data_IF_368210073528
#
_entry.id   IF_368210073528
#
_cell.length_a   1.000
_cell.length_b   1.000
_cell.length_c   1.000
_cell.angle_alpha   90.00
_cell.angle_beta   90.00
_cell.angle_gamma   90.00
#
_symmetry.space_group_name_H-M   'P 1'
#
loop_
_entity.id
_entity.type
_entity.pdbx_description
1 polymer ?
#
# COMPACT_ATOMS: atom_id res chain seq x y z
N UNK A 1 -0.03 11.50 -19.04
CA UNK A 1 0.50 9.95 -18.79
C UNK A 1 0.19 10.26 -17.54
N UNK A 2 -0.08 9.16 -16.31
CA UNK A 2 -0.67 9.17 -15.41
C UNK A 2 0.75 8.46 -14.44
N UNK A 3 1.20 9.24 -13.21
CA UNK A 3 2.92 8.97 -13.22
C UNK A 3 2.53 7.81 -12.04
N UNK A 4 3.58 6.91 -12.28
CA UNK A 4 3.78 5.69 -11.09
C UNK A 4 4.11 6.05 -10.17
N UNK A 5 3.89 5.42 -9.17
CA UNK A 5 4.16 5.72 -7.13
C UNK A 5 4.34 4.17 -7.06
N UNK A 6 5.52 3.88 -6.77
CA UNK A 6 6.17 2.65 -6.40
C UNK A 6 6.54 3.27 -4.62
N UNK A 7 6.06 3.08 -3.46
CA UNK A 7 6.05 3.16 -2.33
C UNK A 7 6.84 1.88 -1.51
N UNK A 8 7.86 2.40 -0.77
CA UNK A 8 8.52 1.37 -0.33
C UNK A 8 7.56 1.15 1.42
N UNK A 9 8.02 -0.45 2.15
CA UNK A 9 7.50 -1.03 3.56
C UNK A 9 7.50 0.23 4.11
N UNK A 10 8.27 0.81 4.67
CA UNK A 10 8.34 1.80 5.65
C UNK A 10 7.27 3.31 5.17
N UNK A 11 7.17 3.32 4.44
CA UNK A 11 6.09 4.44 3.90
C UNK A 11 4.81 4.05 3.54
N UNK A 12 4.62 2.81 2.98
CA UNK A 12 3.33 2.36 3.31
C UNK A 12 2.95 2.30 4.88
N UNK A 13 3.77 1.85 5.74
CA UNK A 13 3.66 1.41 7.53
C UNK A 13 3.17 2.88 7.81
N UNK A 14 3.86 4.14 7.85
CA UNK A 14 4.28 5.14 8.59
C UNK A 14 3.20 5.99 7.81
N UNK A 15 2.73 6.02 6.17
CA UNK A 15 1.68 7.19 5.71
C UNK A 15 1.18 6.30 4.95
N UNK A 16 0.59 5.60 5.04
CA UNK A 16 -1.15 4.64 4.91
C UNK A 16 -1.73 5.66 4.39
N UNK A 17 -2.19 6.84 5.73
CA UNK A 17 -3.08 7.63 4.89
C UNK A 17 -3.10 8.55 3.92
N UNK A 18 -1.67 8.76 3.37
CA UNK A 18 -1.46 9.19 2.13
C UNK A 18 -1.70 8.36 1.07
N UNK A 19 -1.00 7.68 1.03
CA UNK A 19 -0.93 6.14 0.02
C UNK A 19 -2.76 6.21 -0.53
N UNK A 20 -3.56 5.85 0.62
CA UNK A 20 -4.61 5.79 0.76
C UNK A 20 -5.50 7.28 -0.26
N UNK A 21 -5.19 8.10 -0.12
CA UNK A 21 -5.38 9.26 -0.80
C UNK A 21 -5.36 9.46 -2.23
N UNK A 22 -3.84 9.19 -2.29
CA UNK A 22 -3.58 9.12 -3.72
C UNK A 22 -3.56 7.51 -4.78
N UNK A 23 -4.60 6.78 -3.75
CA UNK A 23 -5.04 5.95 -4.78
C UNK A 23 -6.58 6.44 -5.26
N UNK A 24 -7.13 6.41 -3.82
CA UNK A 24 -8.18 7.00 -4.24
C UNK A 24 -8.09 8.81 -5.12
N UNK A 25 -7.79 9.45 -5.74
CA UNK A 25 -7.20 10.54 -6.23
C UNK A 25 -7.36 10.23 -7.88
N UNK A 26 -6.91 8.68 -7.99
CA UNK A 26 -7.15 8.11 -9.53
C UNK A 26 -6.01 8.65 -10.65
N UNK A 27 -5.43 9.87 -9.89
CA UNK A 27 -4.38 10.63 -10.80
C UNK A 27 -2.82 9.49 -11.16
N UNK A 28 -2.60 8.70 -10.36
CA UNK A 28 -1.54 8.27 -10.12
C UNK A 28 -1.85 6.44 -9.79
N UNK A 29 -0.48 5.27 -10.47
CA UNK A 29 -1.17 4.02 -10.38
C UNK A 29 0.22 3.84 -9.99
N UNK A 30 -0.54 3.38 -8.47
CA UNK A 30 0.25 2.79 -7.18
C UNK A 30 0.67 1.48 -7.73
N UNK A 31 1.89 1.02 -8.16
CA UNK A 31 2.56 0.21 -7.87
C UNK A 31 3.48 -0.64 -6.98
N UNK A 32 2.61 -1.74 -6.18
CA UNK A 32 2.91 -2.21 -4.76
C UNK A 32 4.13 -3.55 -5.77
N UNK A 33 5.34 -3.79 -5.03
CA UNK A 33 6.32 -4.63 -5.62
C UNK A 33 6.43 -6.04 -4.48
N UNK A 34 5.97 -6.80 -4.90
CA UNK A 34 6.06 -8.53 -4.00
C UNK A 34 6.44 -8.43 -2.93
N UNK A 35 7.92 -8.16 -3.32
CA UNK A 35 9.20 -7.76 -1.82
C UNK A 35 8.56 -6.98 -0.84
N UNK A 36 7.72 -5.64 -0.84
CA UNK A 36 7.21 -4.75 -0.16
C UNK A 36 5.77 -5.85 0.38
N UNK A 37 5.31 -6.40 -0.41
CA UNK A 37 4.12 -7.05 0.41
C UNK A 37 5.02 -7.86 1.25
N UNK A 38 5.85 -8.51 0.49
CA UNK A 38 6.71 -9.93 1.83
C UNK A 38 6.82 -9.21 2.82
N UNK A 39 7.33 -7.92 2.60
CA UNK A 39 8.16 -7.18 3.97
C UNK A 39 7.06 -7.14 4.79
N UNK A 40 5.94 -6.44 4.14
CA UNK A 40 4.91 -6.02 5.21
C UNK A 40 4.16 -7.62 5.92
N UNK A 41 4.13 -8.25 5.42
CA UNK A 41 3.77 -10.03 5.57
C UNK A 41 4.70 -10.18 6.89
N UNK A 42 5.69 -9.78 6.72
CA UNK A 42 7.07 -10.31 8.03
C UNK A 42 6.70 -9.62 9.09
N UNK A 43 6.53 -7.91 9.07
CA UNK A 43 6.31 -7.06 9.85
C UNK A 43 4.94 -6.94 10.35
N UNK A 44 3.86 -7.80 9.94
CA UNK A 44 2.83 -6.99 10.41
C UNK A 44 2.11 -8.00 12.05
N UNK A 45 3.61 -8.57 12.77
CA UNK A 45 3.68 -9.37 13.82
C UNK A 45 3.76 -8.02 14.69
N UNK A 46 4.69 -6.95 14.48
CA UNK A 46 5.34 -6.46 14.98
C UNK A 46 4.98 -5.07 15.21
N UNK A 47 4.65 -4.60 13.74
CA UNK A 47 4.05 -3.24 13.41
C UNK A 47 2.85 -3.11 12.91
N UNK A 48 1.99 -2.47 14.14
CA UNK A 48 0.48 -1.86 13.59
C UNK A 48 0.29 -1.51 12.71
N UNK A 49 1.22 -0.18 11.95
CA UNK A 49 1.27 0.10 11.00
C UNK A 49 1.29 -1.18 9.34
N UNK A 50 2.01 -2.49 9.52
CA UNK A 50 1.94 -3.18 8.27
C UNK A 50 0.72 -4.15 8.31
N UNK A 51 0.13 -4.39 9.56
CA UNK A 51 -1.11 -5.17 9.42
C UNK A 51 -2.48 -4.17 9.01
N UNK A 52 -2.05 -2.99 8.83
CA UNK A 52 -3.20 -1.89 8.48
C UNK A 52 -2.78 -1.60 6.99
N UNK A 53 -2.03 -1.87 6.64
CA UNK A 53 -1.16 -1.68 5.15
C UNK A 53 -1.64 -2.87 4.36
N UNK A 54 -1.82 -3.93 5.04
CA UNK A 54 -2.22 -5.17 4.45
C UNK A 54 -3.66 -5.50 4.53
N UNK A 55 -4.11 -5.04 5.60
CA UNK A 55 -5.63 -4.65 5.22
C UNK A 55 -6.39 -3.87 4.63
N UNK A 56 -5.60 -2.54 4.11
CA UNK A 56 -6.05 -1.97 3.13
C UNK A 56 -5.89 -2.66 1.73
N UNK A 57 -4.42 -3.03 1.31
CA UNK A 57 -4.18 -3.48 0.08
C UNK A 57 -5.18 -5.00 -0.02
N UNK A 58 -5.94 -5.57 0.81
CA UNK A 58 -6.56 -6.27 0.36
C UNK A 58 -7.82 -6.29 -0.04
N UNK A 59 -8.40 -4.69 0.92
CA UNK A 59 -9.17 -4.45 0.62
C UNK A 59 -9.51 -3.67 -0.89
N UNK A 60 -8.32 -2.92 -1.52
CA UNK A 60 -8.55 -2.14 -2.88
C UNK A 60 -8.38 -3.28 -3.64
N UNK A 61 -7.84 -4.31 -3.42
CA UNK A 61 -7.78 -5.50 -4.46
C UNK A 61 -9.37 -6.36 -4.53
N UNK A 62 -9.58 -6.25 -3.39
CA UNK A 62 -11.41 -6.75 -3.21
C UNK A 62 -12.39 -5.64 -4.52
N UNK A 63 -12.03 -4.23 -4.25
CA UNK A 63 -12.97 -3.19 -4.60
C UNK A 63 -12.69 -3.60 -6.46
N UNK A 64 -11.60 -3.93 -6.43
CA UNK A 64 -11.18 -3.85 -7.97
C UNK A 64 -10.13 -3.01 -8.90
N UNK A 65 -9.17 -2.38 -7.30
CA UNK A 65 -8.51 -1.40 -7.80
C UNK A 65 -7.46 -2.42 -8.24
N UNK A 66 -6.84 -2.82 -9.24
CA UNK A 66 -5.59 -3.80 -9.28
C UNK A 66 -4.49 -2.98 -10.03
#
# INVERSE_FOLDING_TARGET
MSPYLIPNTQAICQHLGSIRQLANSGRFIIIIPRAVIDGLDFLKKENSGARDAIRFLESEFKKGNR
#
